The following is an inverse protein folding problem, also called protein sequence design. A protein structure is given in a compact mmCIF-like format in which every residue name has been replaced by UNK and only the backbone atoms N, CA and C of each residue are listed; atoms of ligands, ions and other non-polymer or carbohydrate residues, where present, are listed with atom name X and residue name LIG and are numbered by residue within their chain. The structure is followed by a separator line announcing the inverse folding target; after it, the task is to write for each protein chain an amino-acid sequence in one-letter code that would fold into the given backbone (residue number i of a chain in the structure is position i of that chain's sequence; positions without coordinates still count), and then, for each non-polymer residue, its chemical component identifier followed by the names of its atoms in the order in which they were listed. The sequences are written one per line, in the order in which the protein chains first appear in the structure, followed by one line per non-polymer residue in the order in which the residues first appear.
data_IF_478879744111
#
_entry.id   IF_478879744111
#
_cell.length_a   1.000
_cell.length_b   1.000
_cell.length_c   1.000
_cell.angle_alpha   90.00
_cell.angle_beta   90.00
_cell.angle_gamma   90.00
#
_symmetry.space_group_name_H-M   'P 1'
#
loop_
_entity.id
_entity.type
_entity.pdbx_description
1 polymer ?
#
# COMPACT_ATOMS: atom_id res chain seq x y z
N UNK A 1 11.12 36.88 -20.79
CA UNK A 1 10.41 35.44 -20.86
C UNK A 1 10.82 35.07 -22.13
N UNK A 2 11.27 33.88 -22.32
CA UNK A 2 11.70 33.21 -23.47
C UNK A 2 10.62 32.13 -24.32
N UNK A 3 9.79 33.06 -25.13
CA UNK A 3 8.72 31.73 -25.78
C UNK A 3 9.41 30.60 -26.35
N UNK A 4 9.56 29.51 -25.85
CA UNK A 4 9.82 28.17 -27.24
C UNK A 4 9.49 27.94 -28.32
N UNK A 5 9.66 28.28 -29.53
CA UNK A 5 9.56 28.10 -30.52
C UNK A 5 8.48 26.86 -30.88
N UNK A 6 7.22 26.76 -30.91
CA UNK A 6 6.57 25.63 -31.86
C UNK A 6 7.36 24.77 -32.91
N UNK A 7 7.44 23.73 -32.41
CA UNK A 7 8.64 22.35 -33.50
C UNK A 7 7.84 21.98 -34.69
N UNK A 8 7.94 22.83 -35.91
CA UNK A 8 6.66 22.46 -36.88
C UNK A 8 6.31 20.79 -37.22
N UNK A 9 7.68 20.40 -35.97
CA UNK A 9 7.37 18.41 -36.43
C UNK A 9 5.95 17.58 -35.31
N UNK A 10 5.68 18.70 -34.41
CA UNK A 10 4.94 18.47 -33.39
C UNK A 10 3.60 18.35 -33.94
N UNK A 11 2.94 17.01 -34.25
CA UNK A 11 1.41 17.02 -34.70
C UNK A 11 0.61 18.35 -33.97
N UNK A 12 -0.26 18.64 -34.95
CA UNK A 12 -1.13 19.58 -34.78
C UNK A 12 -1.90 19.41 -33.09
N UNK A 13 -2.12 20.96 -32.52
CA UNK A 13 -2.58 20.10 -31.26
C UNK A 13 -4.51 19.95 -31.66
N UNK A 14 -5.01 19.11 -31.53
CA UNK A 14 -6.13 17.98 -31.61
C UNK A 14 -7.07 19.17 -31.57
N UNK A 15 -7.24 20.03 -30.53
CA UNK A 15 -8.09 20.72 -30.29
C UNK A 15 -9.49 20.49 -29.76
N UNK A 16 -9.67 20.73 -28.80
CA UNK A 16 -10.60 20.35 -28.00
C UNK A 16 -10.85 20.65 -26.53
N UNK A 17 -11.57 19.76 -25.87
CA UNK A 17 -11.84 19.54 -24.54
C UNK A 17 -11.50 17.82 -23.95
N UNK A 18 -10.17 17.49 -23.56
CA UNK A 18 -9.59 16.10 -23.15
C UNK A 18 -10.58 15.57 -22.94
N UNK A 19 -11.18 14.56 -23.77
CA UNK A 19 -12.61 13.74 -23.64
C UNK A 19 -11.76 12.31 -23.24
N UNK A 20 -12.38 12.30 -22.35
CA UNK A 20 -11.29 10.84 -21.47
C UNK A 20 -12.74 10.03 -21.14
N UNK A 21 -12.90 9.21 -21.93
CA UNK A 21 -14.34 7.90 -21.59
C UNK A 21 -14.26 7.39 -21.28
N UNK A 22 -15.17 6.60 -20.71
CA UNK A 22 -15.11 5.86 -19.36
C UNK A 22 -14.36 4.17 -19.55
N UNK A 23 -14.27 3.83 -20.57
CA UNK A 23 -13.31 1.97 -20.80
C UNK A 23 -11.84 2.93 -21.24
N UNK A 24 -11.17 4.43 -20.81
CA UNK A 24 -9.99 4.66 -20.90
C UNK A 24 -9.76 5.12 -19.33
N UNK A 25 -10.92 5.21 -18.51
CA UNK A 25 -10.80 5.55 -16.96
C UNK A 25 -10.74 3.92 -16.71
N UNK A 26 -11.57 2.94 -16.84
CA UNK A 26 -11.15 2.02 -16.52
C UNK A 26 -9.85 1.14 -16.53
N UNK A 27 -9.20 1.40 -17.48
CA UNK A 27 -7.77 1.10 -17.93
C UNK A 27 -6.83 1.97 -17.30
N UNK A 28 -7.23 3.24 -17.07
CA UNK A 28 -6.11 3.67 -16.11
C UNK A 28 -6.19 3.25 -14.97
N UNK A 29 -7.32 2.89 -14.03
CA UNK A 29 -7.24 2.35 -12.92
C UNK A 29 -6.96 0.98 -12.74
N UNK A 30 -6.85 -0.21 -13.76
CA UNK A 30 -6.41 -1.23 -13.71
C UNK A 30 -5.04 -1.23 -13.82
N UNK A 31 -4.32 -0.58 -14.85
CA UNK A 31 -2.64 -0.20 -14.63
C UNK A 31 -2.37 0.55 -13.74
N UNK A 32 -2.78 1.24 -12.57
CA UNK A 32 -2.47 2.22 -11.14
C UNK A 32 -2.55 0.95 -10.18
N UNK A 33 -3.71 0.02 -10.67
CA UNK A 33 -3.55 -0.93 -9.39
C UNK A 33 -2.30 -2.12 -9.51
N UNK A 34 -2.37 -2.63 -10.47
CA UNK A 34 -0.90 -3.44 -11.06
C UNK A 34 0.26 -2.94 -10.71
N UNK A 35 0.15 -1.48 -10.74
CA UNK A 35 1.48 -0.82 -10.38
C UNK A 35 1.38 -0.78 -9.12
N UNK A 36 0.33 -0.62 -8.67
CA UNK A 36 0.50 -0.66 -6.55
C UNK A 36 0.65 -2.18 -6.39
N UNK A 37 0.64 -2.83 -6.96
CA UNK A 37 0.57 -4.52 -6.72
C UNK A 37 2.00 -4.90 -6.08
N UNK A 38 2.81 -4.37 -7.90
CA UNK A 38 4.39 -4.52 -7.65
C UNK A 38 5.10 -3.60 -6.72
N UNK A 39 4.46 -2.52 -6.44
CA UNK A 39 5.14 -1.77 -5.38
C UNK A 39 5.00 -2.16 -3.67
N UNK A 40 4.24 -2.55 -3.69
CA UNK A 40 3.49 -3.26 -2.40
C UNK A 40 4.11 -4.66 -1.98
N UNK A 41 4.08 -5.74 -3.05
CA UNK A 41 5.32 -6.61 -3.32
C UNK A 41 6.76 -5.98 -3.23
N UNK A 42 7.44 -5.49 -3.35
CA UNK A 42 8.55 -4.24 -3.43
C UNK A 42 8.89 -4.38 -1.95
N UNK A 43 8.02 -3.65 -1.46
CA UNK A 43 8.00 -2.70 0.16
C UNK A 43 7.99 -4.36 0.71
N UNK A 44 7.42 -5.37 0.93
CA UNK A 44 7.54 -6.52 1.44
C UNK A 44 8.39 -7.21 1.48
N UNK A 45 9.48 -7.65 0.69
CA UNK A 45 11.06 -7.72 0.12
C UNK A 45 11.80 -7.42 1.44
N UNK A 46 11.38 -6.21 0.82
CA UNK A 46 12.58 -5.17 1.86
C UNK A 46 11.95 -4.85 3.52
N UNK A 47 10.67 -5.21 3.55
CA UNK A 47 10.72 -4.74 4.98
C UNK A 47 10.63 -6.52 5.97
N UNK A 48 9.93 -7.49 5.48
CA UNK A 48 9.98 -8.52 5.97
C UNK A 48 10.97 -9.75 5.17
N UNK A 49 12.35 -9.46 4.57
CA UNK A 49 12.86 -10.45 3.59
C UNK A 49 13.07 -11.53 4.31
N UNK A 50 12.71 -11.96 5.58
CA UNK A 50 13.28 -13.12 6.41
C UNK A 50 11.24 -14.14 6.28
N UNK A 51 10.47 -13.36 6.60
CA UNK A 51 9.29 -14.17 6.32
C UNK A 51 8.95 -14.38 4.64
N UNK A 52 9.05 -13.43 4.03
CA UNK A 52 8.89 -13.59 2.40
C UNK A 52 10.03 -15.26 1.91
N UNK A 53 11.03 -15.03 2.61
CA UNK A 53 11.91 -16.14 2.45
C UNK A 53 12.11 -16.08 0.45
N UNK A 54 11.74 -17.42 0.21
CA UNK A 54 11.95 -18.02 -0.94
C UNK A 54 10.47 -18.03 -1.87
N UNK A 55 9.42 -17.68 -1.35
CA UNK A 55 8.29 -17.14 -2.20
C UNK A 55 8.48 -16.81 -3.66
N UNK A 56 7.86 -17.13 -4.51
CA UNK A 56 7.79 -17.39 -5.76
C UNK A 56 6.84 -15.58 -5.86
N UNK A 57 6.82 -14.87 -7.12
CA UNK A 57 6.57 -13.53 -7.48
C UNK A 57 5.12 -13.80 -7.62
N UNK A 58 5.03 -15.27 -7.81
CA UNK A 58 3.48 -15.68 -8.09
C UNK A 58 2.52 -15.24 -6.76
N UNK A 59 3.24 -16.54 -5.85
CA UNK A 59 2.95 -16.29 -4.84
C UNK A 59 2.49 -14.86 -3.66
N UNK A 60 3.72 -13.86 -3.88
CA UNK A 60 3.86 -13.06 -3.29
C UNK A 60 2.59 -11.76 -4.23
N UNK A 61 2.87 -12.02 -5.53
CA UNK A 61 1.71 -11.17 -6.04
C UNK A 61 0.38 -11.65 -5.75
N UNK A 62 -0.16 -13.05 -5.27
CA UNK A 62 -1.05 -13.14 -4.99
C UNK A 62 -1.83 -12.95 -3.22
N UNK A 63 -0.73 -13.11 -2.40
CA UNK A 63 -0.68 -12.57 -1.16
C UNK A 63 -1.00 -10.98 -1.16
N UNK A 64 -0.20 -10.16 -2.49
CA UNK A 64 -0.89 -8.32 -2.34
C UNK A 64 -2.12 -8.69 -2.65
N UNK A 65 -2.57 -9.26 -3.62
CA UNK A 65 -4.03 -9.34 -4.25
C UNK A 65 -5.21 -9.49 -3.08
N UNK A 66 -4.83 -10.55 -2.23
CA UNK A 66 -5.84 -10.54 -1.45
C UNK A 66 -5.94 -9.90 -0.13
N UNK A 67 -4.71 -9.47 0.39
CA UNK A 67 -4.35 -8.03 1.09
C UNK A 67 -4.73 -6.73 0.89
N UNK A 68 -5.18 -6.37 -0.35
CA UNK A 68 -5.54 -5.33 -1.17
C UNK A 68 -6.99 -5.16 -0.96
N UNK A 69 -8.12 -6.25 -1.52
CA UNK A 69 -9.19 -6.61 -1.49
C UNK A 69 -9.94 -6.72 0.04
N UNK A 70 -8.88 -7.41 1.08
CA UNK A 70 -9.62 -7.15 2.43
C UNK A 70 -9.52 -6.00 3.26
N UNK A 71 -8.02 -5.29 2.64
CA UNK A 71 -7.51 -3.66 3.38
C UNK A 71 -8.89 -2.78 2.59
N UNK A 72 -9.01 -2.94 1.34
CA UNK A 72 -10.12 -2.22 0.84
C UNK A 72 -11.22 -2.55 1.18
N UNK A 73 -11.59 -3.68 2.18
CA UNK A 73 -13.30 -4.15 2.42
C UNK A 73 -13.23 -3.62 3.93
N UNK A 74 -11.64 -3.03 4.76
CA UNK A 74 -11.60 -2.66 6.11
C UNK A 74 -11.77 -1.06 5.74
N UNK A 75 -12.13 -0.86 4.57
CA UNK A 75 -11.81 1.03 4.28
C UNK A 75 -10.62 1.68 3.82
N UNK A 76 -9.42 0.99 4.27
CA UNK A 76 -8.09 1.32 3.53
C UNK A 76 -8.02 1.38 2.22
N UNK A 77 -8.05 2.68 1.82
CA UNK A 77 -7.81 3.45 0.49
C UNK A 77 -6.12 3.81 0.34
N UNK A 78 -5.31 4.59 0.72
CA UNK A 78 -3.80 4.84 0.63
C UNK A 78 -2.92 4.08 0.24
N UNK A 79 -2.15 3.56 -0.60
CA UNK A 79 -0.93 2.71 -0.61
C UNK A 79 -0.17 2.10 0.25
N UNK A 80 0.29 3.38 1.22
CA UNK A 80 1.03 3.10 2.16
C UNK A 80 0.18 2.27 3.51
N UNK A 81 -1.25 2.15 3.38
CA UNK A 81 -1.81 1.93 4.30
C UNK A 81 -2.50 0.30 3.84
N UNK A 82 -2.33 -0.14 2.53
CA UNK A 82 -2.08 -1.12 1.86
C UNK A 82 -0.81 -2.06 2.15
N UNK A 83 0.18 -1.14 2.19
CA UNK A 83 1.91 -1.74 2.41
C UNK A 83 1.54 -2.17 3.99
N UNK A 84 1.16 -1.26 4.75
CA UNK A 84 1.38 -1.91 6.44
C UNK A 84 0.13 -2.77 6.32
N UNK A 85 -0.85 -2.97 5.79
CA UNK A 85 -1.66 -4.07 5.97
C UNK A 85 -1.46 -5.49 5.50
N UNK A 86 -0.95 -5.55 3.97
CA UNK A 86 -0.24 -6.52 3.50
C UNK A 86 0.80 -7.42 4.09
N UNK A 87 1.61 -6.48 4.88
CA UNK A 87 2.66 -6.75 6.18
C UNK A 87 1.83 -7.76 7.09
N UNK A 88 1.18 -6.99 7.61
CA UNK A 88 0.00 -7.38 8.80
C UNK A 88 -0.47 -8.45 8.42
N UNK A 89 -1.08 -8.73 7.64
CA UNK A 89 -1.57 -10.24 6.65
C UNK A 89 -0.38 -10.99 6.48
N UNK A 90 0.58 -11.07 5.89
CA UNK A 90 1.67 -12.13 6.54
C UNK A 90 2.37 -12.56 7.16
N UNK A 91 3.07 -11.17 8.09
CA UNK A 91 3.19 -11.44 9.51
C UNK A 91 2.34 -12.77 10.39
N UNK A 92 1.26 -12.15 10.29
CA UNK A 92 -0.32 -13.02 11.26
C UNK A 92 -0.27 -14.23 10.37
N UNK A 93 -0.36 -14.24 8.88
CA UNK A 93 -0.61 -15.66 7.99
C UNK A 93 -2.37 -15.33 7.85
N UNK A 94 -2.57 -13.97 7.94
CA UNK A 94 -4.09 -13.67 7.75
C UNK A 94 -4.55 -13.44 8.63
N UNK A 95 -4.50 -14.10 10.02
CA UNK A 95 -5.11 -14.08 11.00
C UNK A 95 -5.77 -12.72 11.25
N UNK A 96 -5.05 -11.67 10.91
CA UNK A 96 -5.49 -10.24 11.40
C UNK A 96 -7.02 -10.10 10.50
N UNK A 97 -6.96 -10.45 9.62
CA UNK A 97 -8.13 -10.14 8.85
C UNK A 97 -9.50 -10.24 9.61
N UNK A 98 -9.67 -11.84 10.56
CA UNK A 98 -10.07 -11.59 11.12
C UNK A 98 -10.30 -11.81 12.42
N UNK A 99 -9.52 -10.68 13.80
CA UNK A 99 -9.56 -9.86 14.84
C UNK A 99 -9.96 -8.77 14.68
N UNK A 100 -11.47 -9.43 15.91
CA UNK A 100 -12.35 -8.75 15.96
C UNK A 100 -11.67 -7.15 16.71
N UNK A 101 -10.89 -6.91 17.66
CA UNK A 101 -10.15 -5.63 18.43
C UNK A 101 -9.66 -4.73 17.13
N UNK A 102 -9.02 -5.31 16.08
CA UNK A 102 -8.09 -4.85 14.99
C UNK A 102 -9.40 -4.45 13.93
N UNK A 103 -10.54 -5.07 13.63
CA UNK A 103 -11.61 -4.28 12.95
C UNK A 103 -11.86 -3.22 13.51
N UNK A 104 -12.59 -3.53 14.91
CA UNK A 104 -13.25 -2.55 15.55
C UNK A 104 -12.50 -1.44 15.85
N UNK A 105 -10.90 -1.25 15.93
CA UNK A 105 -10.43 0.04 15.76
C UNK A 105 -10.42 0.71 14.38
N UNK A 106 -10.10 -0.31 13.38
CA UNK A 106 -10.31 0.55 12.12
C UNK A 106 -11.12 1.13 11.48
N UNK A 107 -12.24 0.40 12.12
CA UNK A 107 -13.85 0.85 11.99
C UNK A 107 -14.20 2.13 12.84
N UNK A 108 -12.97 2.47 13.95
CA UNK A 108 -14.06 3.35 14.71
C UNK A 108 -14.01 5.14 14.35
N UNK A 109 -14.87 6.03 14.87
CA UNK A 109 -14.84 7.31 14.63
C UNK A 109 -13.91 8.07 14.77
N UNK A 110 -13.38 9.19 14.33
CA UNK A 110 -12.82 10.72 14.76
C UNK A 110 -11.14 10.12 13.80
N UNK A 111 -11.02 9.15 13.09
CA UNK A 111 -10.01 9.49 12.15
C UNK A 111 -10.39 8.64 10.97
N UNK A 112 -9.77 8.36 10.06
CA UNK A 112 -9.44 7.45 9.00
C UNK A 112 -8.74 5.94 9.34
N UNK A 113 -9.55 4.79 8.47
CA UNK A 113 -8.68 3.76 8.48
C UNK A 113 -7.41 3.53 8.31
N UNK A 114 -7.17 4.58 7.41
CA UNK A 114 -5.27 4.43 7.44
C UNK A 114 -4.30 5.25 8.15
N UNK A 115 -5.28 6.08 9.18
CA UNK A 115 -4.97 6.78 10.03
C UNK A 115 -4.77 6.40 11.39
N UNK A 116 -5.93 5.25 11.48
CA UNK A 116 -5.88 4.31 12.72
C UNK A 116 -4.41 3.00 11.93
N UNK A 117 -4.55 2.39 11.23
CA UNK A 117 -4.10 1.93 11.08
C UNK A 117 -1.89 2.09 11.16
N UNK A 118 -2.02 3.37 10.34
CA UNK A 118 -0.71 4.36 10.84
C UNK A 118 0.21 4.38 12.26
N UNK A 119 -1.14 4.86 13.11
CA UNK A 119 -0.92 5.17 14.68
C UNK A 119 -0.66 3.84 15.15
N UNK A 120 -1.44 2.65 15.04
CA UNK A 120 -0.64 1.34 15.54
C UNK A 120 0.40 0.72 15.04
N UNK A 121 0.74 0.68 14.00
CA UNK A 121 2.17 0.79 13.28
C UNK A 121 3.15 1.73 14.19
N UNK A 122 2.86 2.92 14.43
CA UNK A 122 4.07 3.84 15.07
C UNK A 122 4.17 3.38 16.40
N UNK A 123 3.32 3.39 17.05
CA UNK A 123 2.83 2.61 18.67
C UNK A 123 3.77 1.24 18.69
N UNK A 124 3.23 0.34 17.69
CA UNK A 124 4.46 -0.99 17.83
C UNK A 124 5.72 -0.57 17.69
N UNK A 125 6.64 0.27 16.67
CA UNK A 125 7.56 0.52 16.40
C UNK A 125 8.66 1.28 17.46
N UNK A 126 7.47 2.17 18.18
CA UNK A 126 7.98 2.48 19.50
C UNK A 126 8.47 1.81 20.70
N UNK A 127 7.44 0.83 21.00
CA UNK A 127 7.58 -0.16 21.82
C UNK A 127 8.57 -1.21 21.77
N UNK A 128 8.75 -1.37 20.61
CA UNK A 128 10.05 -2.28 19.89
C UNK A 128 11.16 -1.65 20.25
N UNK A 129 11.01 -0.58 19.87
CA UNK A 129 12.38 0.54 20.02
C UNK A 129 12.55 0.44 21.57
N UNK A 130 11.92 0.65 22.48
CA UNK A 130 12.11 0.76 24.07
C UNK A 130 12.10 -0.40 24.59
N UNK A 131 11.58 -1.60 24.06
CA UNK A 131 12.26 -2.97 24.71
C UNK A 131 13.71 -3.56 23.95
N UNK A 132 14.13 -2.74 23.09
CA UNK A 132 15.85 -3.16 22.66
C UNK A 132 16.39 -2.37 23.35
N UNK A 133 16.32 -1.25 23.50
CA UNK A 133 16.85 0.05 24.63
C UNK A 133 17.27 -0.92 26.29
N UNK A 134 16.08 -1.37 26.69
CA UNK A 134 15.61 -1.89 27.93
C UNK A 134 16.53 -3.16 27.81
N UNK A 135 16.86 -3.22 27.04
CA UNK A 135 17.60 -4.79 27.17
C UNK A 135 19.46 -4.69 26.81
N UNK A 136 19.96 -3.65 26.74
CA UNK A 136 20.99 -3.16 26.81
C UNK A 136 22.16 -3.87 27.11
N UNK A 137 23.57 -3.72 27.00
CA UNK A 137 24.51 -5.36 27.24
C UNK A 137 24.77 -5.81 28.55
N UNK A 138 24.53 -7.16 28.37
CA UNK A 138 25.10 -7.44 29.45
C UNK A 138 26.70 -7.95 28.89
N UNK A 139 27.80 -7.02 29.84
CA UNK A 139 28.85 -7.41 29.84
C UNK A 139 29.57 -8.23 30.27
#
# INVERSE_FOLDING_TARGET
MRRVVADPAFPPDPGGVLTIGSEQIEALAARRLTASHRRIAAYLREAAASDVGTASDTALHEHVVISDRVGRHLGLAGEAAQCRWALLMLLSQGRIAGHEPTRAYLAQDGDSPDGHLRRLFDLTIAAMGEARDARGPHR
#
